data_IF_292648304910
#
_entry.id   IF_292648304910
#
_cell.length_a   1.000
_cell.length_b   1.000
_cell.length_c   1.000
_cell.angle_alpha   90.00
_cell.angle_beta   90.00
_cell.angle_gamma   90.00
#
_symmetry.space_group_name_H-M   'P 1'
#
loop_
_entity.id
_entity.type
_entity.pdbx_description
1 polymer ?
#
# COMPACT_ATOMS: atom_id res chain seq x y z
N UNK A 1 16.32 12.97 -22.90
CA UNK A 1 16.16 12.44 -22.21
C UNK A 1 15.95 12.33 -21.80
N UNK A 2 15.55 12.63 -21.64
CA UNK A 2 15.77 11.95 -21.35
C UNK A 2 15.42 11.42 -20.80
N UNK A 3 14.67 11.73 -21.21
CA UNK A 3 14.90 11.15 -20.63
C UNK A 3 14.65 11.04 -20.43
N UNK A 4 14.56 11.14 -19.98
CA UNK A 4 14.70 10.44 -19.45
C UNK A 4 13.59 10.46 -19.24
N UNK A 5 13.04 11.18 -19.44
CA UNK A 5 12.88 10.49 -18.94
C UNK A 5 13.51 10.08 -18.41
N UNK A 6 12.09 10.66 -18.55
CA UNK A 6 11.90 10.51 -17.21
C UNK A 6 12.15 9.06 -16.94
N UNK A 7 12.23 8.50 -17.65
CA UNK A 7 12.78 7.21 -16.77
C UNK A 7 14.04 6.94 -15.63
N UNK A 8 14.13 8.05 -15.68
CA UNK A 8 15.20 8.62 -14.43
C UNK A 8 14.43 8.50 -13.21
N UNK A 9 13.10 7.93 -13.14
CA UNK A 9 12.34 8.37 -11.82
C UNK A 9 12.28 7.60 -10.88
N UNK A 10 12.65 6.39 -10.95
CA UNK A 10 12.85 5.50 -10.48
C UNK A 10 11.90 4.56 -10.19
N UNK A 11 11.40 3.87 -9.38
CA UNK A 11 10.57 3.13 -9.20
C UNK A 11 8.92 3.57 -8.57
N UNK A 12 8.64 4.99 -8.53
CA UNK A 12 7.68 5.37 -8.92
C UNK A 12 7.04 5.87 -10.01
N UNK A 13 8.16 6.53 -11.07
CA UNK A 13 7.25 6.17 -12.48
C UNK A 13 6.14 5.23 -13.11
N UNK A 14 7.11 3.76 -12.61
CA UNK A 14 6.43 3.02 -13.17
C UNK A 14 5.06 2.57 -12.04
N UNK A 15 4.32 3.16 -11.56
CA UNK A 15 3.34 3.39 -10.29
C UNK A 15 2.69 4.62 -10.29
N UNK A 16 3.35 6.20 -10.65
CA UNK A 16 2.41 6.80 -10.79
C UNK A 16 0.82 6.81 -11.41
N UNK A 17 0.59 6.47 -13.12
CA UNK A 17 -0.55 6.27 -13.30
C UNK A 17 -1.39 5.50 -12.17
N UNK A 18 -1.24 4.16 -11.94
CA UNK A 18 -1.69 3.45 -10.93
C UNK A 18 -2.44 4.26 -9.66
N UNK A 19 -1.13 4.70 -9.22
CA UNK A 19 -2.11 5.89 -8.26
C UNK A 19 -2.50 7.17 -8.47
N UNK A 20 -2.61 7.70 -9.45
CA UNK A 20 -3.81 8.25 -9.82
C UNK A 20 -4.90 7.78 -9.57
N UNK A 21 -5.14 7.04 -10.66
CA UNK A 21 -6.27 6.47 -10.84
C UNK A 21 -6.99 5.33 -10.10
N UNK A 22 -5.96 4.86 -8.84
CA UNK A 22 -6.43 4.78 -7.58
C UNK A 22 -7.09 5.47 -6.33
N UNK A 23 -6.71 6.87 -6.51
CA UNK A 23 -7.03 7.57 -5.48
C UNK A 23 -8.02 8.45 -5.79
N UNK A 24 -8.17 8.65 -7.22
CA UNK A 24 -9.35 9.05 -8.10
C UNK A 24 -10.41 8.46 -8.14
N UNK A 25 -10.87 7.02 -7.65
CA UNK A 25 -11.94 6.32 -7.56
C UNK A 25 -12.67 6.47 -6.51
N UNK A 26 -13.84 6.84 -6.49
CA UNK A 26 -14.90 7.68 -5.94
C UNK A 26 -15.45 6.64 -4.57
N UNK A 27 -15.22 5.31 -4.48
CA UNK A 27 -15.29 4.43 -3.74
C UNK A 27 -14.46 3.71 -3.16
N UNK A 28 -14.75 3.62 -1.50
CA UNK A 28 -13.98 3.26 -0.67
C UNK A 28 -13.55 1.76 -1.12
N UNK A 29 -14.73 0.62 -0.91
CA UNK A 29 -14.15 -0.37 -1.42
C UNK A 29 -13.90 -0.89 -2.89
N UNK A 30 -13.97 0.12 -3.92
CA UNK A 30 -13.19 0.02 -5.39
C UNK A 30 -11.81 0.44 -5.03
N UNK A 31 -11.63 1.62 -4.18
CA UNK A 31 -10.19 1.45 -3.93
C UNK A 31 -9.47 0.83 -3.08
N UNK A 32 -9.61 -0.29 -2.31
CA UNK A 32 -9.72 -1.44 -1.39
C UNK A 32 -8.85 -2.66 -2.45
N UNK A 33 -10.37 -2.52 -3.43
CA UNK A 33 -9.89 -3.88 -4.21
C UNK A 33 -9.16 -3.56 -5.63
N UNK A 34 -8.69 -2.46 -6.10
CA UNK A 34 -7.74 -2.23 -6.81
C UNK A 34 -5.94 -1.70 -6.12
N UNK A 35 -6.47 -1.58 -4.87
CA UNK A 35 -5.00 -1.49 -4.16
C UNK A 35 -4.49 -3.23 -3.85
N UNK A 36 -5.39 -3.73 -3.68
CA UNK A 36 -4.71 -5.16 -3.76
C UNK A 36 -4.40 -5.74 -4.67
N UNK A 37 -5.19 -5.42 -6.20
CA UNK A 37 -4.55 -6.16 -6.88
C UNK A 37 -3.41 -5.62 -7.64
N UNK A 38 -2.88 -3.93 -7.14
CA UNK A 38 -1.75 -3.27 -7.34
C UNK A 38 -0.59 -4.20 -6.39
N UNK A 39 -1.10 -4.64 -5.11
CA UNK A 39 -0.02 -5.07 -4.06
C UNK A 39 0.18 -6.45 -4.52
N UNK A 40 -0.91 -7.53 -4.82
CA UNK A 40 -0.40 -8.33 -5.23
C UNK A 40 -0.47 -9.29 -7.04
N UNK A 41 -0.30 -8.08 -7.47
CA UNK A 41 0.49 -8.35 -9.05
C UNK A 41 2.50 -8.64 -8.71
N UNK A 42 2.69 -8.08 -8.03
CA UNK A 42 4.00 -8.05 -7.47
C UNK A 42 4.64 -7.13 -6.60
N UNK A 43 5.35 -7.38 -6.12
CA UNK A 43 6.17 -6.69 -4.42
C UNK A 43 6.20 -5.54 -5.29
N UNK A 44 5.19 -4.20 -4.81
CA UNK A 44 5.64 -2.73 -4.70
C UNK A 44 6.51 -2.34 -3.37
N UNK A 45 7.24 -1.21 -3.91
CA UNK A 45 8.12 -0.54 -3.38
C UNK A 45 7.73 -0.30 -1.83
N UNK A 46 8.25 0.00 -0.68
CA UNK A 46 7.44 0.41 0.48
C UNK A 46 6.92 2.13 0.16
N UNK A 47 7.47 2.37 -0.57
CA UNK A 47 7.24 4.29 -0.60
C UNK A 47 5.77 4.11 -1.29
N UNK A 48 6.13 3.15 -2.18
CA UNK A 48 4.63 2.69 -3.11
C UNK A 48 3.46 2.32 -2.06
N UNK A 49 3.81 1.27 -1.02
CA UNK A 49 2.93 1.34 -0.47
C UNK A 49 1.79 2.12 0.72
N UNK A 50 2.97 2.74 1.11
CA UNK A 50 2.31 3.57 1.85
C UNK A 50 1.64 4.86 0.65
N UNK A 51 2.17 5.29 -0.66
CA UNK A 51 1.40 6.32 -1.06
C UNK A 51 -0.04 5.37 -1.47
N UNK A 52 -0.48 4.36 -1.64
CA UNK A 52 -1.36 3.10 -1.54
C UNK A 52 -2.50 3.53 -0.26
N UNK A 53 -2.15 3.08 0.83
CA UNK A 53 -2.36 3.33 1.81
C UNK A 53 -3.06 4.81 2.00
N UNK A 54 -2.42 5.59 1.97
CA UNK A 54 -2.69 7.28 1.76
C UNK A 54 -3.95 7.54 0.93
N UNK A 55 -4.40 6.47 -0.06
CA UNK A 55 -5.53 6.89 -1.05
C UNK A 55 -6.23 6.12 -0.78
N UNK A 56 -6.59 5.66 0.59
CA UNK A 56 -7.85 4.96 0.86
C UNK A 56 -7.77 5.81 2.69
N UNK A 57 -9.34 6.14 2.56
CA UNK A 57 -9.62 7.13 3.18
C UNK A 57 -10.09 6.94 4.99
N UNK A 58 -10.29 5.47 5.17
CA UNK A 58 -10.76 4.84 6.16
C UNK A 58 -9.31 3.93 6.55
N UNK A 59 -9.31 4.29 8.33
CA UNK A 59 -8.27 3.29 8.54
C UNK A 59 -8.25 1.70 8.48
N UNK A 60 -10.12 1.25 9.05
CA UNK A 60 -10.07 0.10 8.73
C UNK A 60 -9.89 -0.58 7.33
N UNK A 61 -9.80 0.36 6.34
CA UNK A 61 -9.69 -0.31 5.29
C UNK A 61 -7.89 -0.12 5.09
N UNK A 62 -7.36 0.60 5.59
CA UNK A 62 -5.82 0.27 5.33
C UNK A 62 -5.30 -1.26 6.03
N UNK A 63 -6.16 -1.09 7.37
CA UNK A 63 -5.84 -2.21 8.28
C UNK A 63 -5.99 -3.73 7.41
N UNK A 64 -7.63 -3.66 6.60
CA UNK A 64 -7.86 -4.24 5.60
C UNK A 64 -6.89 -4.59 4.48
N UNK A 65 -6.35 -4.02 4.10
CA UNK A 65 -5.30 -4.18 3.35
C UNK A 65 -4.25 -4.72 3.36
N UNK A 66 -3.78 -4.24 4.37
CA UNK A 66 -2.44 -5.24 5.02
C UNK A 66 -2.63 -6.25 5.65
N UNK A 67 -3.77 -6.60 6.08
CA UNK A 67 -4.08 -7.62 6.57
C UNK A 67 -4.26 -8.87 5.11
N UNK A 68 -4.60 -7.90 3.82
CA UNK A 68 -5.17 -9.12 3.31
C UNK A 68 -3.22 -9.51 2.39
N UNK A 69 -2.31 -8.52 2.52
CA UNK A 69 -1.19 -9.00 1.95
C UNK A 69 0.28 -9.27 2.34
N UNK A 70 -0.45 -9.27 3.77
CA UNK A 70 0.57 -9.58 4.84
C UNK A 70 1.57 -11.24 4.69
N UNK A 71 0.97 -11.77 3.92
CA UNK A 71 1.16 -13.43 3.70
C UNK A 71 2.65 -13.31 2.69
N UNK A 72 2.32 -12.51 1.59
CA UNK A 72 3.06 -11.91 0.63
C UNK A 72 3.98 -11.14 0.93
N UNK A 73 4.10 -9.71 1.97
CA UNK A 73 4.97 -8.98 1.53
C UNK A 73 5.72 -9.01 3.45
N UNK A 74 5.28 -10.17 4.30
CA UNK A 74 5.98 -9.90 5.83
C UNK A 74 7.14 -10.33 6.12
N UNK A 75 7.94 -11.02 5.07
CA UNK A 75 9.48 -11.15 4.90
C UNK A 75 9.81 -9.88 4.66
N UNK A 76 9.53 -8.70 4.19
CA UNK A 76 10.16 -7.42 3.99
C UNK A 76 9.97 -6.73 5.37
N UNK A 77 11.53 -6.63 5.34
CA UNK A 77 11.81 -5.90 7.04
C UNK A 77 11.06 -4.36 7.03
N UNK A 78 11.08 -3.70 6.18
CA UNK A 78 9.85 -2.43 6.19
C UNK A 78 8.57 -2.49 6.55
N UNK A 79 8.04 -4.07 6.03
CA UNK A 79 6.94 -4.32 6.11
C UNK A 79 5.72 -3.89 7.28
N UNK A 80 6.74 -4.12 8.49
CA UNK A 80 6.14 -3.95 10.33
C UNK A 80 5.83 -3.01 10.28
N UNK A 81 6.58 -2.10 9.71
CA UNK A 81 6.65 -0.31 9.88
C UNK A 81 5.31 0.26 9.48
N UNK A 82 4.81 -0.88 8.51
CA UNK A 82 3.18 -0.25 7.57
C UNK A 82 2.34 -0.21 9.25
N UNK A 83 2.58 -0.74 9.59
CA UNK A 83 1.80 0.02 11.37
C UNK A 83 1.54 1.42 11.53
N UNK A 84 2.59 2.27 11.47
CA UNK A 84 2.83 3.39 11.42
C UNK A 84 1.86 4.27 10.60
N UNK A 85 1.38 3.70 9.70
CA UNK A 85 0.31 4.82 8.33
C UNK A 85 -1.47 4.46 9.07
N UNK A 86 -1.38 3.41 10.10
CA UNK A 86 -2.74 3.76 10.60
C UNK A 86 -2.72 4.26 11.68
N UNK A 87 -3.78 5.21 11.97
CA UNK A 87 -4.10 6.08 13.00
C UNK A 87 -4.78 5.37 14.62
N UNK A 88 -5.54 4.59 14.15
CA UNK A 88 -6.21 4.11 15.68
C UNK A 88 -5.08 3.08 16.38
N UNK A 89 -5.14 2.68 17.46
CA UNK A 89 -4.35 2.10 18.22
C UNK A 89 -4.68 0.56 18.22
N UNK A 90 -5.91 0.88 17.96
CA UNK A 90 -6.54 -0.68 17.94
C UNK A 90 -6.15 -1.26 16.78
N UNK A 91 -6.27 -0.70 15.86
CA UNK A 91 -5.82 -1.07 14.86
C UNK A 91 -4.35 -1.35 14.40
N UNK A 92 -3.92 -0.77 15.40
CA UNK A 92 -2.36 -1.06 14.85
C UNK A 92 -2.17 -2.21 16.35
N UNK A 93 -2.34 -2.42 16.52
CA UNK A 93 -2.13 -3.62 17.48
C UNK A 93 -3.28 -4.71 16.82
N UNK A 94 -3.59 -4.58 16.23
CA UNK A 94 -4.44 -5.99 15.38
C UNK A 94 -3.41 -6.04 14.37
N UNK A 95 -2.99 -4.85 13.35
CA UNK A 95 -1.53 -5.37 12.43
C UNK A 95 -0.57 -6.07 13.60
N UNK A 96 -0.07 -5.61 14.45
CA UNK A 96 0.86 -6.47 14.91
C UNK A 96 0.72 -7.28 15.67
N UNK A 97 -0.56 -8.03 16.05
CA UNK A 97 -0.72 -9.32 16.01
C UNK A 97 -0.31 -10.15 14.59
N UNK A 98 -0.84 -9.76 13.45
CA UNK A 98 -0.41 -10.83 12.43
C UNK A 98 1.31 -11.21 12.72
N UNK A 99 1.77 -10.81 13.07
CA UNK A 99 2.98 -11.13 13.26
C UNK A 99 3.96 -12.25 14.03
N UNK A 100 2.70 -12.56 14.64
CA UNK A 100 2.96 -13.11 16.01
C UNK A 100 2.76 -15.01 15.77
N UNK A 101 3.74 -15.80 16.13
CA UNK A 101 3.26 -17.10 15.85
C UNK A 101 2.11 -17.55 16.45
#
# INVERSE_FOLDING_TARGET
HDAALPSGRGPYAAWEENLLQLCSLDNEFDRVQRARKLCTRGSVPESVLIQILSCLKYDSSRLMLLSDVHNTYKELEWFRKMGEQLEFDANRQQFEKLFRP
#
